data_IF_652776799021
#
_entry.id   IF_652776799021
#
_cell.length_a   1.000
_cell.length_b   1.000
_cell.length_c   1.000
_cell.angle_alpha   90.00
_cell.angle_beta   90.00
_cell.angle_gamma   90.00
#
_symmetry.space_group_name_H-M   'P 1'
#
loop_
_entity.id
_entity.type
_entity.pdbx_description
1 polymer ?
#
# COMPACT_ATOMS: atom_id res chain seq x y z
N UNK A 1 78.28 11.79 -35.86
CA UNK A 1 77.60 11.13 -36.00
C UNK A 1 76.31 10.36 -34.80
N UNK A 2 76.88 10.17 -33.57
CA UNK A 2 76.15 9.57 -32.80
C UNK A 2 74.94 10.60 -31.42
N UNK A 3 75.38 11.47 -32.13
CA UNK A 3 74.21 12.80 -31.34
C UNK A 3 72.81 12.64 -31.66
N UNK A 4 73.24 12.87 -33.09
CA UNK A 4 71.84 12.78 -34.14
C UNK A 4 70.80 11.97 -33.96
N UNK A 5 71.45 11.04 -33.59
CA UNK A 5 70.54 9.13 -33.66
C UNK A 5 70.13 9.25 -31.97
N UNK A 6 70.52 9.94 -31.31
CA UNK A 6 69.95 9.77 -30.40
C UNK A 6 68.85 10.76 -29.68
N UNK A 7 69.08 11.68 -30.28
CA UNK A 7 68.00 13.18 -30.64
C UNK A 7 66.71 12.80 -30.95
N UNK A 8 66.84 11.75 -32.14
CA UNK A 8 65.94 11.56 -33.12
C UNK A 8 64.88 10.17 -32.44
N UNK A 9 65.46 9.40 -31.48
CA UNK A 9 64.99 8.20 -30.89
C UNK A 9 64.57 8.84 -29.52
N UNK A 10 64.92 9.50 -28.83
CA UNK A 10 64.62 10.26 -27.98
C UNK A 10 62.59 11.11 -28.29
N UNK A 11 62.98 11.83 -29.53
CA UNK A 11 61.43 12.41 -29.80
C UNK A 11 60.68 11.45 -30.44
N UNK A 12 60.54 10.33 -31.00
CA UNK A 12 60.23 9.20 -31.75
C UNK A 12 59.70 8.46 -30.34
N UNK A 13 60.57 7.94 -29.05
CA UNK A 13 59.47 7.49 -28.23
C UNK A 13 59.03 8.75 -27.54
N UNK A 14 59.14 9.55 -27.07
CA UNK A 14 58.17 10.96 -26.62
C UNK A 14 56.85 11.02 -27.56
N UNK A 15 57.12 10.79 -28.77
CA UNK A 15 56.09 11.06 -29.88
C UNK A 15 55.12 9.68 -29.52
N UNK A 16 55.34 8.85 -29.67
CA UNK A 16 55.03 6.86 -29.38
C UNK A 16 54.42 7.40 -28.43
N UNK A 17 54.88 8.26 -27.00
CA UNK A 17 54.59 7.85 -25.53
C UNK A 17 53.37 8.69 -25.83
N UNK A 18 53.21 10.21 -26.56
CA UNK A 18 52.01 10.91 -26.74
C UNK A 18 50.92 10.46 -27.21
N UNK A 19 51.43 9.26 -28.41
CA UNK A 19 50.30 8.74 -29.29
C UNK A 19 49.81 7.67 -28.11
N UNK A 20 50.20 6.30 -27.88
CA UNK A 20 49.47 5.56 -27.15
C UNK A 20 48.87 6.44 -25.63
N UNK A 21 49.50 7.30 -24.99
CA UNK A 21 48.34 8.31 -24.04
C UNK A 21 47.28 8.88 -24.47
N UNK A 22 47.49 9.23 -26.18
CA UNK A 22 46.27 9.61 -26.60
C UNK A 22 45.16 8.60 -26.97
N UNK A 23 46.23 7.37 -27.60
CA UNK A 23 45.30 6.51 -28.18
C UNK A 23 44.43 5.65 -26.47
N UNK A 24 45.14 5.22 -25.79
CA UNK A 24 44.33 5.28 -24.51
C UNK A 24 43.08 6.40 -23.84
N UNK A 25 43.31 7.22 -24.05
CA UNK A 25 42.51 8.26 -23.26
C UNK A 25 41.51 8.39 -24.02
N UNK A 26 41.34 7.98 -25.84
CA UNK A 26 40.59 8.28 -26.25
C UNK A 26 39.84 6.60 -26.28
N UNK A 27 40.15 5.99 -26.08
CA UNK A 27 39.31 4.05 -25.83
C UNK A 27 39.03 4.08 -25.02
N UNK A 28 39.30 4.63 -23.44
CA UNK A 28 39.13 4.73 -21.90
C UNK A 28 38.25 5.94 -22.30
N UNK A 29 37.54 7.39 -22.38
CA UNK A 29 36.71 8.11 -22.69
C UNK A 29 35.21 7.38 -23.75
N UNK A 30 36.06 6.62 -24.74
CA UNK A 30 35.05 6.10 -25.59
C UNK A 30 34.18 5.13 -24.83
N UNK A 31 35.17 4.11 -23.74
CA UNK A 31 34.41 2.68 -22.97
C UNK A 31 33.53 3.40 -21.80
N UNK A 32 33.80 4.63 -21.60
CA UNK A 32 33.29 4.96 -20.18
C UNK A 32 31.80 5.90 -20.52
N UNK A 33 31.75 6.39 -22.02
CA UNK A 33 30.73 6.80 -22.95
C UNK A 33 29.52 6.11 -22.66
N UNK A 34 30.20 4.65 -23.27
CA UNK A 34 29.33 3.63 -23.55
C UNK A 34 28.43 3.18 -22.23
N UNK A 35 29.72 2.74 -21.36
CA UNK A 35 28.90 2.07 -19.91
C UNK A 35 27.91 3.04 -19.56
N UNK A 36 28.20 4.67 -19.48
CA UNK A 36 27.57 5.82 -19.25
C UNK A 36 25.96 5.47 -20.11
N UNK A 37 26.12 5.50 -21.09
CA UNK A 37 24.83 5.24 -21.89
C UNK A 37 23.98 3.85 -21.55
N UNK A 38 25.14 2.71 -21.75
CA UNK A 38 24.42 1.44 -20.89
C UNK A 38 23.54 1.94 -19.21
N UNK A 39 24.37 2.38 -18.84
CA UNK A 39 23.71 2.79 -17.13
C UNK A 39 21.95 3.60 -17.28
N UNK A 40 22.52 4.46 -18.55
CA UNK A 40 21.05 5.75 -18.66
C UNK A 40 19.88 4.60 -18.93
N UNK A 41 20.07 3.46 -20.01
CA UNK A 41 19.29 2.95 -20.17
C UNK A 41 18.97 1.90 -19.50
N UNK A 42 19.71 1.14 -19.11
CA UNK A 42 19.10 0.25 -18.06
C UNK A 42 17.95 1.26 -16.76
N UNK A 43 18.56 2.09 -15.91
CA UNK A 43 17.95 3.54 -15.47
C UNK A 43 16.91 3.94 -16.25
N UNK A 44 16.45 3.88 -17.11
CA UNK A 44 15.21 4.71 -17.90
C UNK A 44 14.50 3.30 -18.04
N UNK A 45 14.70 2.18 -18.39
CA UNK A 45 13.82 0.87 -17.95
C UNK A 45 13.39 0.69 -17.11
N UNK A 46 14.40 0.75 -15.97
CA UNK A 46 13.66 0.64 -14.49
C UNK A 46 12.63 1.49 -14.26
N UNK A 47 13.11 2.47 -14.33
CA UNK A 47 12.06 3.69 -13.80
C UNK A 47 10.93 3.96 -14.87
N UNK A 48 11.04 3.45 -15.81
CA UNK A 48 9.42 2.39 -16.76
C UNK A 48 8.74 1.76 -16.16
N UNK A 49 9.31 0.62 -16.17
CA UNK A 49 8.62 -0.38 -15.22
C UNK A 49 8.09 -0.11 -13.85
N UNK A 50 8.98 0.62 -12.72
CA UNK A 50 8.66 1.48 -11.38
C UNK A 50 7.80 2.17 -11.87
N UNK A 51 6.93 3.20 -13.02
CA UNK A 51 6.32 3.84 -12.89
C UNK A 51 5.21 3.18 -13.85
N UNK A 52 4.96 2.05 -14.31
CA UNK A 52 3.98 1.18 -15.15
C UNK A 52 3.58 0.26 -13.99
N UNK A 53 4.06 -0.03 -12.84
CA UNK A 53 4.15 -0.86 -11.93
C UNK A 53 3.21 -0.11 -10.54
N UNK A 54 3.54 1.05 -10.19
CA UNK A 54 2.86 2.22 -9.50
C UNK A 54 1.55 2.84 -10.22
N UNK A 55 1.16 2.97 -11.22
CA UNK A 55 0.41 2.75 -12.04
C UNK A 55 -0.96 1.95 -12.63
N UNK A 56 0.20 1.31 -12.48
CA UNK A 56 -1.08 -0.06 -12.49
C UNK A 56 -1.76 -0.44 -11.18
N UNK A 57 -0.58 -0.46 -10.29
CA UNK A 57 -1.02 -0.57 -8.80
C UNK A 57 -2.23 0.39 -8.54
N UNK A 58 -1.76 1.99 -8.58
CA UNK A 58 -2.99 2.88 -8.68
C UNK A 58 -4.27 2.62 -9.23
N UNK A 59 -4.23 2.09 -10.63
CA UNK A 59 -5.40 1.95 -11.25
C UNK A 59 -6.02 0.47 -10.95
N UNK A 60 -5.18 -0.23 -10.46
CA UNK A 60 -5.27 -1.43 -9.58
C UNK A 60 -6.34 -1.22 -8.31
N UNK A 61 -5.80 -0.33 -7.65
CA UNK A 61 -6.65 0.50 -6.41
C UNK A 61 -7.43 1.40 -6.53
N UNK A 62 -7.57 1.83 -7.46
CA UNK A 62 -8.90 2.28 -8.75
C UNK A 62 -9.73 1.58 -8.92
N UNK A 63 -9.98 0.54 -9.17
CA UNK A 63 -10.56 -0.24 -9.50
C UNK A 63 -11.02 -1.16 -8.41
N UNK A 64 -9.67 -1.23 -7.19
CA UNK A 64 -10.55 -1.49 -6.08
C UNK A 64 -10.70 -0.64 -5.36
N UNK A 65 -11.06 0.72 -5.65
CA UNK A 65 -11.62 2.04 -4.62
C UNK A 65 -12.94 2.36 -5.65
N UNK A 66 -13.51 1.79 -7.16
CA UNK A 66 -14.40 1.58 -7.03
C UNK A 66 -15.34 0.29 -6.86
N UNK A 67 -14.39 -0.28 -6.52
CA UNK A 67 -14.66 -2.28 -6.14
C UNK A 67 -14.37 -2.08 -4.24
N UNK A 68 -13.56 -1.98 -4.16
CA UNK A 68 -13.05 -1.92 -3.02
C UNK A 68 -12.81 0.13 -1.76
N UNK A 69 -13.54 0.55 -2.45
CA UNK A 69 -14.51 1.43 -1.75
C UNK A 69 -15.89 0.11 -1.01
N UNK A 70 -16.07 -0.98 -1.33
CA UNK A 70 -16.64 -1.71 -0.73
C UNK A 70 -15.84 -3.37 -0.49
N UNK A 71 -14.90 -3.74 -0.25
CA UNK A 71 -13.60 -4.83 0.22
C UNK A 71 -13.05 -4.80 1.08
N UNK A 72 -12.97 -3.46 1.81
CA UNK A 72 -12.16 -3.36 3.31
C UNK A 72 -13.40 -4.43 4.13
N UNK A 73 -13.48 -5.42 4.09
CA UNK A 73 -14.39 -6.24 4.83
C UNK A 73 -14.23 -6.74 6.03
N UNK A 74 -12.96 -5.43 6.77
CA UNK A 74 -12.67 -5.32 8.27
C UNK A 74 -12.82 -3.94 8.69
N UNK A 75 -13.08 -3.13 7.90
CA UNK A 75 -12.66 -1.49 8.65
C UNK A 75 -13.59 -0.71 9.33
N UNK A 76 -14.15 -1.82 10.53
CA UNK A 76 -14.85 -1.56 12.16
C UNK A 76 -13.60 -0.84 12.70
N UNK A 77 -12.56 -0.47 12.24
CA UNK A 77 -11.43 0.73 12.88
C UNK A 77 -11.23 1.98 12.82
N UNK A 78 -12.02 2.67 11.99
CA UNK A 78 -11.84 4.19 11.20
C UNK A 78 -12.92 4.79 11.85
N UNK A 79 -13.01 5.79 12.85
CA UNK A 79 -14.10 6.50 12.92
C UNK A 79 -13.80 7.79 13.20
N UNK A 80 -15.00 8.59 12.17
CA UNK A 80 -14.91 10.18 12.31
C UNK A 80 -15.50 11.17 13.41
N UNK A 81 -14.45 11.72 13.75
CA UNK A 81 -15.05 12.91 14.99
C UNK A 81 -15.59 13.71 14.36
N UNK A 82 -16.63 14.44 14.45
CA UNK A 82 -17.17 16.01 14.45
C UNK A 82 -17.83 16.31 15.75
N UNK A 83 -17.51 18.13 15.75
CA UNK A 83 -17.70 18.56 16.91
C UNK A 83 -18.30 20.19 16.31
N UNK A 84 -18.46 20.98 16.94
CA UNK A 84 -18.74 22.40 16.27
C UNK A 84 -17.66 23.44 16.48
N UNK A 85 -17.15 23.89 15.45
CA UNK A 85 -15.86 24.76 15.87
C UNK A 85 -16.44 26.47 14.77
N UNK A 86 -16.21 27.70 15.85
CA UNK A 86 -16.82 29.06 14.84
C UNK A 86 -15.45 29.39 14.37
N UNK A 87 -15.73 30.09 13.40
CA UNK A 87 -14.80 30.38 11.96
C UNK A 87 -13.08 31.05 12.40
N UNK A 88 -13.50 31.74 13.32
CA UNK A 88 -12.16 32.64 13.92
C UNK A 88 -12.05 32.30 15.28
N UNK A 89 -11.97 30.51 15.44
CA UNK A 89 -11.35 29.63 16.55
C UNK A 89 -10.10 29.21 16.29
N UNK A 90 -9.19 29.54 17.03
CA UNK A 90 -8.13 28.92 16.51
C UNK A 90 -7.37 27.80 17.32
N UNK A 91 -8.48 27.79 18.48
CA UNK A 91 -8.21 26.25 19.10
C UNK A 91 -8.90 24.98 18.60
N UNK A 92 -9.63 25.05 17.52
CA UNK A 92 -10.23 24.15 16.66
C UNK A 92 -11.66 23.93 17.49
N UNK A 93 -12.03 24.64 18.42
CA UNK A 93 -13.45 24.00 19.50
C UNK A 93 -12.96 23.60 20.91
N UNK A 94 -11.61 23.33 21.41
CA UNK A 94 -10.81 22.65 22.39
C UNK A 94 -10.03 21.78 22.09
N UNK A 95 -10.51 21.08 21.00
CA UNK A 95 -9.93 19.90 20.29
C UNK A 95 -8.40 19.75 19.78
N UNK A 96 -7.70 19.34 20.35
CA UNK A 96 -6.37 19.56 19.70
C UNK A 96 -6.28 17.87 19.39
N UNK A 97 -5.17 17.76 18.32
CA UNK A 97 -4.45 16.26 18.52
C UNK A 97 -4.17 15.70 19.76
N UNK A 98 -3.33 16.77 20.90
CA UNK A 98 -2.74 15.45 22.05
C UNK A 98 -3.92 15.19 22.81
N UNK A 99 -5.40 16.17 22.66
CA UNK A 99 -6.58 15.98 23.85
C UNK A 99 -7.18 14.79 22.98
N UNK A 100 -7.51 14.61 22.20
CA UNK A 100 -7.97 13.70 21.01
C UNK A 100 -6.95 12.41 21.68
N UNK A 101 -6.05 12.47 21.34
CA UNK A 101 -5.22 11.04 21.57
C UNK A 101 -5.28 10.73 23.01
N UNK A 102 -5.07 11.65 24.11
CA UNK A 102 -5.99 11.33 25.52
C UNK A 102 -6.94 10.88 25.80
N UNK A 103 -8.15 11.54 25.09
CA UNK A 103 -9.30 11.17 25.51
C UNK A 103 -10.02 9.27 24.75
N UNK A 104 -9.46 9.60 23.64
CA UNK A 104 -9.47 7.89 23.21
C UNK A 104 -8.63 7.06 23.64
N UNK A 105 -7.11 7.09 23.91
CA UNK A 105 -6.54 6.03 24.07
C UNK A 105 -7.41 5.78 25.54
N UNK A 106 -8.18 5.87 26.42
CA UNK A 106 -8.46 5.33 27.28
C UNK A 106 -9.84 3.87 26.91
N UNK A 107 -10.02 4.11 25.41
CA UNK A 107 -10.82 3.03 24.88
C UNK A 107 -10.04 1.64 23.94
N UNK A 108 -8.96 2.44 23.75
CA UNK A 108 -7.54 1.20 23.10
C UNK A 108 -6.82 2.14 22.43
N UNK A 109 -5.78 1.03 21.85
CA UNK A 109 -4.37 2.01 21.49
C UNK A 109 -4.99 2.68 19.70
N UNK A 110 -4.77 4.07 20.11
CA UNK A 110 -5.05 4.99 18.60
C UNK A 110 -3.45 4.40 17.67
N UNK A 111 -4.13 4.32 16.49
CA UNK A 111 -2.82 4.42 15.41
C UNK A 111 -2.36 5.68 14.57
N UNK A 112 -3.46 5.91 14.21
CA UNK A 112 -3.73 7.37 13.58
C UNK A 112 -5.17 8.11 13.85
N UNK A 113 -4.32 9.44 14.32
CA UNK A 113 -5.40 10.89 14.44
C UNK A 113 -5.36 12.02 13.11
N UNK A 114 -6.23 12.01 12.20
CA UNK A 114 -6.30 13.59 11.35
C UNK A 114 -7.01 14.22 11.57
N UNK A 115 -6.71 15.26 11.66
CA UNK A 115 -7.29 16.74 12.12
C UNK A 115 -7.71 17.35 10.67
N UNK A 116 -8.77 17.49 10.19
CA UNK A 116 -8.94 18.57 8.69
C UNK A 116 -8.53 19.66 8.93
N UNK A 117 -7.53 19.99 8.49
CA UNK A 117 -7.52 21.67 8.26
C UNK A 117 -8.24 21.94 7.43
N UNK A 118 -8.72 21.77 6.52
CA UNK A 118 -9.87 22.29 5.62
C UNK A 118 -11.19 22.78 5.91
N UNK A 119 -11.69 21.41 6.55
CA UNK A 119 -12.92 21.89 7.37
C UNK A 119 -12.71 21.88 9.29
N UNK A 120 -12.79 22.66 9.46
CA UNK A 120 -12.42 22.66 10.97
C UNK A 120 -13.59 22.24 11.92
N UNK A 121 -13.23 21.39 13.24
CA UNK A 121 -14.73 20.97 13.72
C UNK A 121 -14.67 19.05 13.35
N UNK A 122 -13.63 18.56 12.53
CA UNK A 122 -13.63 17.01 11.88
C UNK A 122 -12.10 16.55 12.15
N UNK A 123 -11.99 15.10 12.88
CA UNK A 123 -11.27 14.47 12.72
C UNK A 123 -11.77 12.87 12.16
N UNK A 124 -10.65 12.51 11.68
CA UNK A 124 -10.63 10.88 11.97
C UNK A 124 -9.76 10.12 12.60
N UNK A 125 -10.47 9.10 12.82
CA UNK A 125 -8.99 8.19 13.99
C UNK A 125 -9.28 6.81 13.58
N UNK A 126 -8.00 6.19 13.37
CA UNK A 126 -8.31 4.56 13.08
C UNK A 126 -7.31 3.86 14.87
N UNK A 127 -8.46 3.11 14.90
CA UNK A 127 -7.73 2.32 16.34
C UNK A 127 -7.33 0.86 15.90
N UNK A 128 -6.13 0.55 16.68
CA UNK A 128 -5.52 -0.93 16.59
C UNK A 128 -6.97 -2.19 16.54
N UNK A 129 -8.21 -1.66 17.05
CA UNK A 129 -8.99 -3.04 17.71
C UNK A 129 -10.60 -2.61 17.15
N UNK A 130 -11.53 -3.11 16.58
CA UNK A 130 -12.66 -2.71 16.39
C UNK A 130 -13.41 -2.64 17.49
N UNK A 131 -13.28 -3.01 18.58
CA UNK A 131 -13.83 -3.33 19.44
C UNK A 131 -13.81 -1.92 20.39
N UNK A 132 -12.57 -1.36 20.37
CA UNK A 132 -11.83 -0.23 20.60
C UNK A 132 -13.02 1.05 19.87
N UNK A 133 -12.47 1.02 18.87
CA UNK A 133 -13.67 1.58 18.25
C UNK A 133 -15.27 1.89 18.12
N UNK A 134 -15.63 0.83 18.69
CA UNK A 134 -17.18 0.66 19.22
C UNK A 134 -17.34 1.44 20.08
N UNK A 135 -16.62 1.10 21.55
CA UNK A 135 -16.58 1.09 22.86
C UNK A 135 -16.40 2.89 22.63
N UNK A 136 -15.31 3.58 22.26
CA UNK A 136 -15.51 4.77 21.47
C UNK A 136 -16.62 5.21 21.58
N UNK A 137 -17.26 5.04 20.08
CA UNK A 137 -18.60 5.33 19.79
C UNK A 137 -19.57 5.25 20.27
N UNK A 138 -19.42 4.56 21.37
CA UNK A 138 -20.60 3.95 22.56
C UNK A 138 -20.94 4.91 23.89
N UNK A 139 -19.35 5.50 24.10
CA UNK A 139 -19.49 6.09 25.92
C UNK A 139 -18.94 7.53 25.58
N UNK A 140 -18.36 7.99 24.06
CA UNK A 140 -17.72 9.19 23.72
C UNK A 140 -18.65 10.31 23.78
N UNK A 141 -18.54 11.45 24.29
CA UNK A 141 -19.14 12.62 24.05
C UNK A 141 -17.97 13.73 24.05
N UNK A 142 -17.18 13.89 23.99
CA UNK A 142 -15.83 14.78 24.46
C UNK A 142 -16.10 16.14 25.55
N UNK A 143 -15.84 16.95 25.16
CA UNK A 143 -16.03 17.82 26.75
C UNK A 143 -16.93 18.13 26.82
N UNK A 144 -17.71 18.64 27.78
CA UNK A 144 -19.15 19.15 28.23
C UNK A 144 -19.89 20.47 27.32
N UNK A 145 -18.85 21.35 27.59
CA UNK A 145 -19.38 22.23 26.61
C UNK A 145 -19.78 22.47 25.13
N UNK A 146 -18.90 21.26 24.06
CA UNK A 146 -18.76 21.22 23.21
C UNK A 146 -18.75 19.61 22.60
N UNK A 147 -20.19 19.16 22.87
CA UNK A 147 -19.96 18.05 22.57
C UNK A 147 -19.62 17.41 21.04
N UNK A 148 -18.44 16.18 21.28
CA UNK A 148 -18.61 15.39 19.98
C UNK A 148 -19.54 14.31 19.26
N UNK A 149 -19.09 14.09 17.98
CA UNK A 149 -20.57 12.90 17.86
C UNK A 149 -19.32 12.03 16.90
N UNK A 150 -19.45 10.75 17.50
CA UNK A 150 -18.78 10.21 16.47
C UNK A 150 -19.41 9.08 15.66
N UNK A 151 -18.71 9.05 14.21
CA UNK A 151 -19.53 8.42 13.25
C UNK A 151 -18.55 7.32 12.55
N UNK A 152 -19.24 6.44 12.59
CA UNK A 152 -18.00 5.03 11.58
C UNK A 152 -18.82 5.47 10.09
N UNK A 153 -17.05 5.36 9.67
CA UNK A 153 -16.83 5.90 8.37
C UNK A 153 -16.86 4.39 7.31
N UNK A 154 -16.69 3.88 7.67
CA UNK A 154 -16.87 1.75 7.52
C UNK A 154 -17.68 1.15 8.34
N UNK A 155 -17.91 0.08 7.77
CA UNK A 155 -18.79 -1.04 8.47
C UNK A 155 -18.77 -1.00 10.03
N UNK A 156 -19.82 -0.26 10.09
CA UNK A 156 -20.39 -0.48 11.49
C UNK A 156 -20.57 -1.77 11.98
N UNK A 157 -19.93 -2.43 13.08
CA UNK A 157 -19.95 -3.77 13.43
C UNK A 157 -21.60 -4.46 13.56
N UNK A 158 -21.99 -4.89 12.51
CA UNK A 158 -23.16 -5.52 12.44
C UNK A 158 -24.08 -6.11 13.93
N UNK A 159 -24.26 -5.17 14.66
CA UNK A 159 -25.56 -5.71 16.42
C UNK A 159 -25.48 -7.16 15.94
N UNK A 160 -25.64 -8.00 16.83
CA UNK A 160 -25.51 -8.92 16.87
C UNK A 160 -26.95 -8.84 17.23
N UNK A 161 -27.95 -9.81 16.07
CA UNK A 161 -29.30 -9.49 16.69
C UNK A 161 -29.89 -10.66 17.87
N UNK A 162 -30.34 -9.55 18.80
CA UNK A 162 -30.93 -9.55 19.77
C UNK A 162 -31.69 -10.48 19.73
N UNK A 163 -32.01 -11.83 19.31
CA UNK A 163 -32.71 -12.90 19.57
C UNK A 163 -34.11 -13.08 20.11
N UNK A 164 -35.39 -12.71 19.52
CA UNK A 164 -36.77 -12.84 20.07
C UNK A 164 -36.74 -14.23 20.33
N UNK A 165 -36.76 -15.23 21.65
CA UNK A 165 -37.15 -16.11 21.98
C UNK A 165 -38.10 -16.99 21.18
N UNK A 166 -37.43 -18.38 20.71
CA UNK A 166 -38.50 -19.55 20.18
C UNK A 166 -37.35 -20.19 20.67
N UNK A 167 -38.30 -21.25 21.20
CA UNK A 167 -37.72 -22.31 21.64
C UNK A 167 -37.86 -23.28 20.51
N UNK A 168 -36.82 -24.35 20.89
CA UNK A 168 -36.31 -25.93 20.19
C UNK A 168 -35.48 -26.60 20.88
N UNK A 169 -35.64 -27.85 21.73
CA UNK A 169 -34.78 -28.32 22.09
C UNK A 169 -33.93 -29.66 21.46
N UNK A 170 -32.78 -29.34 21.22
CA UNK A 170 -31.42 -30.33 20.74
C UNK A 170 -30.71 -30.00 19.65
N UNK A 171 -30.12 -29.28 19.37
CA UNK A 171 -28.25 -29.86 19.04
C UNK A 171 -26.81 -29.11 20.33
N UNK A 172 -26.15 -29.67 20.51
CA UNK A 172 -25.40 -29.68 21.44
C UNK A 172 -24.31 -29.02 20.47
N UNK A 173 -23.45 -27.61 20.56
CA UNK A 173 -22.40 -27.58 20.01
C UNK A 173 -21.85 -26.87 20.55
N UNK A 174 -20.10 -26.82 21.17
CA UNK A 174 -19.69 -26.04 22.33
C UNK A 174 -19.17 -25.17 21.11
N UNK A 175 -18.93 -24.02 22.17
CA UNK A 175 -17.53 -22.88 22.64
C UNK A 175 -16.86 -22.56 21.18
N UNK A 176 -17.25 -21.26 20.67
CA UNK A 176 -15.89 -20.20 20.50
C UNK A 176 -14.69 -21.14 20.06
N UNK A 177 -14.04 -20.81 18.55
CA UNK A 177 -12.82 -21.22 17.95
C UNK A 177 -12.26 -20.24 17.11
N UNK A 178 -11.47 -19.57 17.03
CA UNK A 178 -10.69 -18.85 16.11
C UNK A 178 -10.34 -18.87 15.01
N UNK A 179 -10.65 -20.73 14.36
CA UNK A 179 -10.43 -21.44 13.18
C UNK A 179 -11.13 -20.99 12.39
N UNK A 180 -12.15 -20.01 12.18
CA UNK A 180 -13.03 -20.30 11.49
C UNK A 180 -12.55 -19.66 9.91
N UNK A 181 -11.24 -18.37 10.20
CA UNK A 181 -10.46 -17.80 9.20
C UNK A 181 -9.81 -18.45 8.54
N UNK A 182 -9.15 -19.68 9.57
CA UNK A 182 -8.34 -21.23 8.72
C UNK A 182 -8.77 -22.10 7.27
N UNK A 183 -10.16 -22.37 7.85
CA UNK A 183 -11.15 -22.83 7.55
C UNK A 183 -12.02 -22.24 5.95
N UNK A 184 -11.57 -20.97 6.12
CA UNK A 184 -12.18 -19.90 4.89
C UNK A 184 -10.91 -20.14 3.82
N UNK A 185 -9.42 -19.81 4.19
CA UNK A 185 -8.62 -19.30 3.59
C UNK A 185 -8.36 -21.18 2.71
N UNK A 186 -8.39 -22.36 3.71
CA UNK A 186 -8.60 -23.61 2.89
C UNK A 186 -9.41 -23.63 1.79
N UNK A 187 -10.29 -23.43 1.85
CA UNK A 187 -12.36 -23.20 0.80
C UNK A 187 -11.41 -21.94 -0.13
N UNK A 188 -11.20 -21.21 0.38
CA UNK A 188 -10.78 -20.33 -1.29
C UNK A 188 -10.00 -20.80 -2.02
N UNK A 189 -8.56 -21.30 -1.22
CA UNK A 189 -7.52 -21.93 -1.92
C UNK A 189 -7.93 -23.07 -2.81
N UNK A 190 -8.50 -23.72 -2.15
CA UNK A 190 -9.48 -25.26 -2.93
C UNK A 190 -10.53 -24.61 -4.18
N UNK A 191 -11.39 -23.59 -3.79
CA UNK A 191 -12.16 -23.17 -5.19
C UNK A 191 -11.29 -22.42 -5.97
N UNK A 192 -10.01 -21.87 -5.64
CA UNK A 192 -9.29 -21.39 -6.71
C UNK A 192 -8.39 -22.19 -7.64
N UNK A 193 -7.66 -23.44 -6.73
CA UNK A 193 -7.42 -24.39 -7.59
C UNK A 193 -8.39 -24.89 -8.36
N UNK A 194 -9.31 -25.36 -8.32
CA UNK A 194 -10.36 -25.75 -8.79
C UNK A 194 -10.45 -25.55 -10.46
N UNK A 195 -11.03 -23.85 -10.03
CA UNK A 195 -11.37 -22.85 -11.16
C UNK A 195 -10.02 -22.63 -11.99
N UNK A 196 -8.49 -22.81 -11.63
CA UNK A 196 -7.53 -23.25 -12.27
C UNK A 196 -7.18 -24.35 -12.93
N UNK A 197 -7.43 -25.61 -12.59
CA UNK A 197 -7.67 -26.64 -13.31
C UNK A 197 -8.67 -26.44 -14.66
N UNK A 198 -9.69 -26.34 -14.01
CA UNK A 198 -10.70 -26.29 -15.30
C UNK A 198 -10.38 -25.42 -16.72
N UNK A 199 -10.24 -24.55 -16.19
CA UNK A 199 -9.46 -23.33 -17.12
C UNK A 199 -8.31 -24.05 -18.02
N UNK A 200 -7.48 -24.74 -16.94
CA UNK A 200 -6.26 -25.63 -17.56
C UNK A 200 -6.41 -26.39 -18.80
N UNK A 201 -7.91 -27.63 -18.43
CA UNK A 201 -8.40 -28.20 -19.39
C UNK A 201 -8.96 -27.69 -20.41
N UNK A 202 -9.35 -26.49 -20.10
CA UNK A 202 -10.35 -25.55 -21.91
C UNK A 202 -8.78 -25.02 -22.24
N UNK A 203 -8.00 -24.85 -22.19
CA UNK A 203 -6.85 -24.23 -22.50
C UNK A 203 -6.50 -25.56 -23.39
N UNK A 204 -5.89 -26.38 -22.65
CA UNK A 204 -5.44 -27.78 -23.36
C UNK A 204 -6.34 -28.63 -24.43
N UNK A 205 -7.46 -28.48 -24.57
CA UNK A 205 -8.41 -28.75 -25.28
C UNK A 205 -8.31 -27.98 -26.65
N UNK A 206 -8.62 -26.71 -26.61
CA UNK A 206 -8.46 -25.64 -27.29
C UNK A 206 -6.75 -25.69 -28.46
N UNK A 207 -5.94 -25.84 -27.53
CA UNK A 207 -4.72 -26.10 -28.17
C UNK A 207 -4.75 -27.43 -29.23
N UNK A 208 -5.27 -28.33 -28.57
CA UNK A 208 -5.24 -29.75 -29.37
C UNK A 208 -6.38 -29.68 -30.71
N UNK A 209 -7.47 -28.75 -30.52
CA UNK A 209 -8.05 -28.53 -31.36
C UNK A 209 -7.64 -28.10 -32.70
N UNK A 210 -6.69 -26.67 -32.64
CA UNK A 210 -5.98 -26.16 -33.28
C UNK A 210 -4.61 -26.67 -33.90
N UNK A 211 -4.14 -27.89 -33.16
CA UNK A 211 -2.76 -28.85 -33.59
C UNK A 211 -3.69 -29.43 -34.44
N UNK A 212 -4.85 -30.06 -34.27
CA UNK A 212 -5.84 -30.76 -35.19
C UNK A 212 -6.21 -30.18 -36.62
N UNK A 213 -6.48 -29.06 -36.92
CA UNK A 213 -6.76 -28.40 -37.84
C UNK A 213 -5.65 -27.87 -38.51
N UNK A 214 -4.53 -28.14 -38.28
CA UNK A 214 -3.43 -27.47 -39.31
C UNK A 214 -2.63 -29.11 -40.18
#
# INVERSE_FOLDING_TARGET
>A
LLCVFAKERVSLLGSMCVCVCVYVCVCVCMQIARLREEGSRQLQEEQRLIREQIQREREGRLHTHSASCFTSSVTGKLIRLKWKCKKDDDTNGGYSQDFLQRLLQKYGDVLNIVISSKKKGSAVVEFATVRAAELACKNEVGLTENPLKIVWLEGQPEAAPTAPSHMTPGMFTPSQNPLSSERDYESLVLMRMRQAAERQRLIEQMQKEDEEET
#
